data_IF_253797571320
#
_entry.id   IF_253797571320
#
_cell.length_a   1.000
_cell.length_b   1.000
_cell.length_c   1.000
_cell.angle_alpha   90.00
_cell.angle_beta   90.00
_cell.angle_gamma   90.00
#
_symmetry.space_group_name_H-M   'P 1'
#
loop_
_entity.id
_entity.type
_entity.pdbx_description
1 polymer ?
#
# COMPACT_ATOMS: atom_id res chain seq x y z
N UNK A 1 5.79 -31.37 16.00
CA UNK A 1 5.31 -30.81 15.40
C UNK A 1 5.12 -30.52 13.97
N UNK A 2 4.07 -31.10 13.19
CA UNK A 2 4.20 -31.45 11.82
C UNK A 2 4.22 -29.85 10.71
N UNK A 3 5.30 -29.97 9.94
CA UNK A 3 5.56 -28.54 9.62
C UNK A 3 4.11 -28.33 8.58
N UNK A 4 3.63 -27.24 8.89
CA UNK A 4 2.57 -26.55 8.80
C UNK A 4 1.40 -26.57 9.79
N UNK A 5 1.32 -27.13 10.79
CA UNK A 5 0.60 -26.69 11.65
C UNK A 5 0.84 -25.42 12.39
N UNK A 6 -0.11 -24.08 12.63
CA UNK A 6 0.40 -22.96 13.12
C UNK A 6 0.09 -23.48 14.17
N UNK A 7 1.41 -23.19 15.18
CA UNK A 7 1.37 -23.26 16.72
C UNK A 7 0.09 -22.41 18.07
N UNK A 8 -0.03 -21.46 17.35
CA UNK A 8 -0.64 -20.45 17.73
C UNK A 8 -1.87 -19.21 17.00
N UNK A 9 -3.10 -19.26 17.57
CA UNK A 9 -3.62 -18.15 16.88
C UNK A 9 -3.83 -17.32 16.55
N UNK A 10 -3.41 -16.52 15.31
CA UNK A 10 -3.77 -15.17 15.21
C UNK A 10 -4.35 -14.61 16.02
N UNK A 11 -5.92 -14.35 16.03
CA UNK A 11 -6.48 -13.62 16.56
C UNK A 11 -6.25 -13.71 18.02
N UNK A 12 -5.43 -14.52 19.07
CA UNK A 12 -5.14 -14.15 20.09
C UNK A 12 -3.81 -13.54 20.87
N UNK A 13 -3.10 -13.11 19.41
CA UNK A 13 -2.15 -11.80 19.49
C UNK A 13 -2.38 -10.77 18.84
N UNK A 14 -3.12 -10.69 18.28
CA UNK A 14 -3.84 -9.38 17.11
C UNK A 14 -5.29 -8.66 16.72
N UNK A 15 -5.85 -9.31 18.04
CA UNK A 15 -7.21 -8.17 18.03
C UNK A 15 -7.03 -6.70 18.82
N UNK A 16 -8.24 -6.15 18.82
CA UNK A 16 -7.87 -4.92 19.13
C UNK A 16 -7.29 -5.09 20.92
N UNK A 17 -7.58 -5.90 21.60
CA UNK A 17 -7.65 -6.09 22.93
C UNK A 17 -6.10 -6.24 22.90
N UNK A 18 -5.27 -7.34 22.54
CA UNK A 18 -4.14 -7.49 22.08
C UNK A 18 -3.04 -6.08 21.79
N UNK A 19 -3.19 -5.73 20.72
CA UNK A 19 -3.13 -4.30 20.32
C UNK A 19 -3.10 -3.08 21.30
N UNK A 20 -3.69 -2.97 21.95
CA UNK A 20 -3.91 -2.07 23.55
C UNK A 20 -2.70 -2.49 24.52
N UNK A 21 -2.94 -3.98 24.94
CA UNK A 21 -2.08 -4.52 25.70
C UNK A 21 -0.69 -4.45 25.33
N UNK A 22 -0.22 -4.52 23.95
CA UNK A 22 0.86 -4.19 23.62
C UNK A 22 1.61 -2.96 23.78
N UNK A 23 0.47 -2.16 23.46
CA UNK A 23 0.53 -0.64 23.30
C UNK A 23 0.80 -0.30 25.04
N UNK A 24 0.30 -0.19 25.61
CA UNK A 24 0.33 -0.48 27.17
C UNK A 24 1.78 -0.93 27.90
N UNK A 25 2.11 -1.94 27.33
CA UNK A 25 3.40 -2.40 27.40
C UNK A 25 4.81 -1.37 27.28
N UNK A 26 4.93 -1.08 25.63
CA UNK A 26 5.66 -0.74 24.94
C UNK A 26 5.82 0.76 25.24
N UNK A 27 4.61 1.44 25.14
CA UNK A 27 4.55 2.37 25.50
C UNK A 27 5.10 3.46 23.99
N UNK A 28 4.57 4.68 23.22
CA UNK A 28 4.94 5.23 22.19
C UNK A 28 6.70 4.97 21.38
N UNK A 29 7.62 4.36 22.33
CA UNK A 29 8.96 4.36 21.92
C UNK A 29 8.97 3.30 21.94
N UNK A 30 8.46 1.79 22.38
CA UNK A 30 8.59 0.65 21.80
C UNK A 30 7.94 0.60 20.43
N UNK A 31 7.03 0.76 20.45
CA UNK A 31 5.43 1.15 19.28
C UNK A 31 6.34 1.74 18.09
N UNK A 32 6.84 2.84 18.14
CA UNK A 32 7.59 3.52 17.20
C UNK A 32 8.88 2.69 16.72
N UNK A 33 9.51 1.78 17.51
CA UNK A 33 10.47 0.83 16.95
C UNK A 33 9.92 -0.65 16.56
N UNK A 34 9.16 -1.16 16.45
CA UNK A 34 7.81 -2.14 16.03
C UNK A 34 7.62 -1.42 14.61
N UNK A 35 7.57 -0.14 14.49
CA UNK A 35 6.99 0.42 13.33
C UNK A 35 8.00 0.67 12.42
N UNK A 36 9.14 0.69 13.09
CA UNK A 36 10.06 1.05 12.21
C UNK A 36 10.46 -0.33 11.33
N UNK A 37 10.68 -1.18 12.21
CA UNK A 37 11.33 -2.39 11.72
C UNK A 37 10.08 -2.94 10.98
N UNK A 38 9.01 -3.05 10.94
CA UNK A 38 7.72 -3.32 10.01
C UNK A 38 8.08 -2.54 8.74
N UNK A 39 8.11 -1.35 8.31
CA UNK A 39 8.78 -0.47 7.43
C UNK A 39 9.92 -0.82 7.23
N UNK A 40 10.91 -1.61 7.71
CA UNK A 40 12.54 -2.55 6.70
C UNK A 40 11.76 -3.27 5.84
N UNK A 41 10.59 -4.21 6.19
CA UNK A 41 10.33 -5.39 5.53
C UNK A 41 9.23 -4.39 4.50
N UNK A 42 8.70 -3.46 4.46
CA UNK A 42 7.84 -3.13 3.39
C UNK A 42 9.00 -2.26 2.51
N UNK A 43 10.22 -1.85 2.82
CA UNK A 43 11.18 -1.19 2.02
C UNK A 43 11.76 -2.26 0.95
N UNK A 44 12.26 -3.50 1.99
CA UNK A 44 12.63 -4.89 0.98
C UNK A 44 11.99 -5.24 0.03
N UNK A 45 10.39 -5.15 0.10
CA UNK A 45 9.54 -5.64 -0.70
C UNK A 45 9.89 -4.43 -1.81
N UNK A 46 9.55 -3.04 -1.85
CA UNK A 46 9.35 -2.13 -2.47
C UNK A 46 10.98 -1.98 -3.72
N UNK A 47 12.16 -2.05 -2.93
CA UNK A 47 13.30 -2.73 -3.94
C UNK A 47 13.01 -3.80 -5.01
N UNK A 48 12.46 -4.79 -4.47
CA UNK A 48 11.84 -6.38 -5.41
C UNK A 48 10.99 -5.22 -6.40
N UNK A 49 10.03 -4.42 -5.96
CA UNK A 49 9.32 -4.62 -6.73
C UNK A 49 9.47 -2.96 -7.66
N UNK A 50 10.54 -2.19 -7.55
CA UNK A 50 11.10 -1.04 -8.69
C UNK A 50 12.58 -2.05 -9.58
N UNK A 51 12.75 -3.55 -9.46
CA UNK A 51 13.39 -4.47 -9.97
C UNK A 51 12.61 -4.91 -11.16
N UNK A 52 11.42 -5.28 -10.70
CA UNK A 52 10.26 -5.69 -11.57
C UNK A 52 10.01 -4.63 -12.79
N UNK A 53 9.89 -3.50 -12.24
CA UNK A 53 9.20 -2.40 -13.29
C UNK A 53 10.58 -2.18 -13.98
N UNK A 54 11.78 -2.10 -13.58
CA UNK A 54 12.33 -2.03 -14.27
C UNK A 54 12.91 -3.27 -15.59
N UNK A 55 12.68 -4.41 -14.99
CA UNK A 55 12.90 -5.43 -15.79
C UNK A 55 11.44 -4.94 -17.20
N UNK A 56 10.75 -4.71 -16.69
CA UNK A 56 9.76 -4.38 -18.03
C UNK A 56 9.18 -2.71 -18.38
N UNK A 57 10.21 -2.01 -18.61
CA UNK A 57 10.23 -0.76 -18.18
C UNK A 57 9.73 -0.10 -19.82
N UNK A 58 10.38 -0.67 -20.76
CA UNK A 58 10.15 -0.29 -22.32
C UNK A 58 8.61 -0.61 -22.53
N UNK A 59 8.26 -1.96 -22.59
CA UNK A 59 6.67 -2.09 -22.60
C UNK A 59 6.07 -1.41 -21.20
N UNK A 60 5.93 -1.22 -20.02
CA UNK A 60 5.21 -0.39 -19.54
C UNK A 60 5.10 0.94 -19.97
N UNK A 61 6.01 1.50 -20.20
CA UNK A 61 6.01 2.81 -21.13
C UNK A 61 4.99 2.80 -22.52
N UNK A 62 4.90 1.71 -22.75
CA UNK A 62 4.23 1.72 -24.09
C UNK A 62 2.72 1.66 -23.01
N UNK A 63 2.89 0.93 -22.58
CA UNK A 63 1.14 0.79 -22.22
C UNK A 63 0.99 1.91 -21.82
N UNK A 64 1.46 2.60 -20.89
CA UNK A 64 1.22 4.08 -20.67
C UNK A 64 0.74 4.81 -21.19
N UNK A 65 1.51 4.89 -22.70
CA UNK A 65 0.83 5.84 -23.60
C UNK A 65 -0.52 5.58 -24.46
N UNK A 66 -0.80 4.04 -24.35
CA UNK A 66 -1.75 3.54 -25.17
C UNK A 66 -3.08 2.26 -24.56
N UNK A 67 -3.00 3.31 -23.16
CA UNK A 67 -3.73 2.27 -22.45
C UNK A 67 -5.37 2.23 -22.81
N UNK A 68 -5.73 3.20 -23.80
CA UNK A 68 -7.04 3.23 -24.01
C UNK A 68 -7.51 2.48 -25.33
N UNK A 69 -6.09 1.95 -26.13
CA UNK A 69 -6.58 1.38 -27.37
C UNK A 69 -6.11 -0.33 -26.98
N UNK A 70 -7.60 -0.93 -26.83
CA UNK A 70 -7.69 -2.39 -26.74
C UNK A 70 -6.87 -2.94 -27.45
N UNK A 71 -6.57 -3.41 -29.03
CA UNK A 71 -6.21 -3.88 -29.58
C UNK A 71 -4.56 -3.91 -29.35
N UNK A 72 -4.02 -2.63 -29.15
CA UNK A 72 -2.50 -2.60 -28.57
C UNK A 72 -1.90 -3.21 -27.19
N UNK A 73 -3.46 -3.11 -26.21
CA UNK A 73 -2.80 -3.30 -24.98
C UNK A 73 -3.09 -5.31 -25.24
N UNK A 74 -4.29 -5.49 -25.87
CA UNK A 74 -4.08 -7.16 -26.44
C UNK A 74 -2.70 -7.51 -26.79
N UNK A 75 -2.03 -7.01 -27.29
CA UNK A 75 -0.64 -7.22 -27.41
C UNK A 75 0.76 -7.03 -26.30
N UNK A 76 -0.32 -6.17 -26.14
CA UNK A 76 1.27 -5.60 -24.68
C UNK A 76 1.21 -6.55 -23.16
N UNK A 77 -0.01 -6.32 -23.38
CA UNK A 77 -0.05 -7.16 -21.52
C UNK A 77 0.91 -8.44 -21.69
N UNK A 78 0.42 -9.67 -22.57
CA UNK A 78 1.19 -10.77 -22.71
C UNK A 78 2.58 -10.66 -22.68
N UNK A 79 3.49 -9.30 -22.90
CA UNK A 79 4.60 -9.28 -23.21
C UNK A 79 5.22 -8.82 -21.29
N UNK A 80 4.25 -8.47 -20.40
CA UNK A 80 5.05 -8.35 -19.05
C UNK A 80 4.89 -9.32 -18.60
N UNK A 81 6.19 -9.44 -17.19
CA UNK A 81 7.02 -10.76 -16.89
C UNK A 81 6.57 -10.56 -15.33
N UNK A 82 6.39 -11.46 -14.61
CA UNK A 82 6.14 -10.75 -13.05
C UNK A 82 5.20 -10.13 -12.71
N UNK A 83 3.73 -10.28 -13.37
CA UNK A 83 2.90 -9.51 -12.95
C UNK A 83 2.20 -10.02 -11.52
N UNK A 84 1.83 -11.52 -11.80
CA UNK A 84 1.29 -12.24 -10.29
C UNK A 84 2.29 -12.03 -9.27
N UNK A 85 4.39 -11.62 -8.84
CA UNK A 85 4.72 -11.39 -8.43
C UNK A 85 4.51 -10.16 -7.92
N UNK A 86 4.29 -8.91 -9.01
CA UNK A 86 3.87 -7.18 -8.36
C UNK A 86 2.84 -7.16 -7.51
N UNK A 87 1.93 -7.90 -7.85
CA UNK A 87 0.31 -8.27 -6.67
C UNK A 87 0.91 -8.45 -5.65
N UNK A 88 1.10 -10.11 -5.59
CA UNK A 88 1.94 -10.58 -4.72
C UNK A 88 2.91 -9.86 -3.46
N UNK A 89 4.03 -8.83 -3.97
CA UNK A 89 4.18 -8.42 -3.05
C UNK A 89 3.83 -7.28 -2.90
N UNK A 90 2.82 -6.54 -3.40
CA UNK A 90 2.22 -5.24 -2.84
C UNK A 90 1.09 -5.68 -1.94
N UNK A 91 0.56 -7.44 -2.10
CA UNK A 91 -0.36 -7.51 -1.25
C UNK A 91 0.18 -8.05 -0.03
N UNK A 92 1.46 -8.25 0.35
CA UNK A 92 2.87 -8.23 1.41
C UNK A 92 2.82 -6.94 1.82
N UNK A 93 3.23 -6.05 1.08
CA UNK A 93 3.06 -4.64 1.57
C UNK A 93 1.77 -4.31 2.36
N UNK A 94 0.60 -4.19 1.68
CA UNK A 94 -0.46 -4.23 2.58
C UNK A 94 -0.68 -4.78 3.57
N UNK A 95 -0.83 -6.08 3.79
CA UNK A 95 -0.56 -6.61 5.23
C UNK A 95 0.08 -6.36 6.65
N UNK A 96 1.39 -5.85 5.90
CA UNK A 96 2.67 -5.15 7.28
C UNK A 96 1.56 -3.86 7.50
N UNK A 97 1.05 -2.88 6.64
CA UNK A 97 0.72 -1.48 6.71
C UNK A 97 -0.79 -2.16 7.54
N UNK A 98 -1.81 -2.94 7.15
CA UNK A 98 -3.04 -3.57 8.07
C UNK A 98 -2.47 -3.52 9.19
N UNK A 99 -1.22 -4.29 9.66
CA UNK A 99 -1.00 -4.85 10.69
C UNK A 99 -0.21 -4.04 11.70
N UNK A 100 0.38 -3.10 10.80
CA UNK A 100 0.86 -1.64 11.36
C UNK A 100 -0.42 -0.19 12.01
N UNK A 101 -1.24 -0.11 10.99
CA UNK A 101 -2.58 0.68 11.26
C UNK A 101 -3.14 0.05 12.28
N UNK A 102 -3.66 -1.23 12.85
CA UNK A 102 -3.97 -1.89 14.21
C UNK A 102 -3.29 -1.57 15.30
N UNK A 103 -2.10 -1.75 15.20
CA UNK A 103 -0.98 -1.77 16.36
C UNK A 103 -1.01 0.13 16.53
N UNK A 104 -1.24 1.06 15.47
CA UNK A 104 -1.17 2.54 15.55
C UNK A 104 -2.92 3.03 16.45
N UNK A 105 -3.51 2.38 15.81
CA UNK A 105 -5.01 2.60 16.79
C UNK A 105 -5.04 1.95 18.55
N UNK A 106 -4.28 0.62 18.33
CA UNK A 106 -4.27 0.55 20.06
C UNK A 106 -3.27 1.55 20.68
N UNK A 107 -1.98 1.80 20.19
CA UNK A 107 -1.40 2.83 20.79
C UNK A 107 -2.30 4.26 20.93
N UNK A 108 -2.77 4.80 19.94
CA UNK A 108 -3.90 5.88 20.15
C UNK A 108 -5.03 5.96 21.10
N UNK A 109 -5.52 5.14 21.34
CA UNK A 109 -6.72 4.59 22.84
C UNK A 109 -6.04 4.15 23.90
N UNK A 110 -4.66 3.65 24.42
CA UNK A 110 -3.54 3.87 25.28
C UNK A 110 -3.44 5.39 25.64
N UNK A 111 -2.67 6.13 25.20
CA UNK A 111 -2.19 7.19 24.75
C UNK A 111 -3.24 8.12 25.12
N UNK A 112 -4.81 8.09 24.28
CA UNK A 112 -5.55 9.01 24.80
C UNK A 112 -6.21 8.95 26.23
N UNK A 113 -6.55 7.21 26.70
CA UNK A 113 -6.71 7.30 28.03
C UNK A 113 -5.39 7.62 29.12
N UNK A 114 -4.12 7.52 28.71
CA UNK A 114 -3.24 8.03 29.61
C UNK A 114 -2.54 9.77 29.72
N UNK A 115 -2.84 10.45 28.54
CA UNK A 115 -2.12 11.21 28.32
C UNK A 115 -3.51 12.49 27.22
N UNK A 116 -4.43 12.52 28.24
CA UNK A 116 -5.95 13.14 27.21
C UNK A 116 -5.47 14.45 27.22
N UNK A 117 -4.38 14.99 27.65
CA UNK A 117 -4.37 16.86 27.65
C UNK A 117 -2.96 16.71 26.33
N UNK A 118 -2.40 15.73 25.75
CA UNK A 118 -1.10 15.50 24.75
C UNK A 118 -2.29 15.46 23.85
N UNK A 119 -3.18 14.51 23.86
CA UNK A 119 -3.87 14.19 22.62
C UNK A 119 -4.72 15.49 21.90
N UNK A 120 -5.68 16.43 22.68
CA UNK A 120 -6.43 17.90 21.70
C UNK A 120 -5.29 18.58 21.22
N UNK A 121 -4.06 18.74 21.69
CA UNK A 121 -2.99 19.98 20.95
C UNK A 121 -2.25 19.01 19.63
N UNK A 122 -1.58 17.51 19.83
CA UNK A 122 -1.28 16.52 19.05
C UNK A 122 -2.16 16.84 17.74
N UNK A 123 -3.46 16.47 17.99
CA UNK A 123 -4.69 16.30 16.87
C UNK A 123 -5.53 17.81 15.97
N UNK A 124 -5.32 18.30 16.73
CA UNK A 124 -4.98 19.92 15.98
C UNK A 124 -4.29 20.82 15.50
N UNK A 125 -3.00 20.33 15.75
CA UNK A 125 -1.66 20.83 14.73
C UNK A 125 -2.12 20.34 14.12
N UNK A 126 -2.37 18.72 13.40
CA UNK A 126 -2.42 18.13 12.73
C UNK A 126 -3.44 18.75 11.72
N UNK A 127 -4.55 19.30 11.61
CA UNK A 127 -5.49 19.61 11.20
C UNK A 127 -5.12 21.51 11.28
N UNK A 128 -3.96 22.24 11.27
CA UNK A 128 -3.38 22.79 10.78
C UNK A 128 -2.54 22.87 9.73
N UNK A 129 -2.47 21.67 9.20
CA UNK A 129 -1.27 21.02 7.85
C UNK A 129 -2.40 21.83 6.52
N UNK A 130 -1.73 22.34 5.68
CA UNK A 130 -2.01 22.75 4.49
C UNK A 130 -1.53 21.94 3.22
N UNK A 131 -2.23 22.05 2.22
CA UNK A 131 -1.41 22.22 1.08
C UNK A 131 -0.24 22.79 0.45
N UNK A 132 0.01 23.86 1.19
CA UNK A 132 0.71 24.56 0.93
C UNK A 132 1.94 24.83 2.00
N UNK A 133 1.61 23.96 3.20
CA UNK A 133 2.79 23.71 4.11
C UNK A 133 4.38 23.51 3.31
N UNK A 134 5.24 23.31 4.05
CA UNK A 134 6.28 22.98 3.08
C UNK A 134 6.54 21.40 4.02
N UNK A 135 6.75 20.83 2.94
CA UNK A 135 6.74 19.22 3.22
C UNK A 135 7.46 18.71 4.67
N UNK A 136 8.66 19.72 4.65
CA UNK A 136 9.60 19.00 5.72
C UNK A 136 8.98 19.29 7.36
N UNK A 137 8.04 20.47 7.27
CA UNK A 137 7.45 20.90 8.27
C UNK A 137 6.02 20.14 8.09
N UNK A 138 5.21 19.70 7.59
CA UNK A 138 4.29 18.75 7.13
C UNK A 138 4.52 17.61 7.45
N UNK A 139 5.43 16.75 7.65
CA UNK A 139 6.52 15.38 8.16
C UNK A 139 6.62 15.66 9.13
N UNK A 140 7.02 16.51 10.11
CA UNK A 140 7.58 16.82 11.32
C UNK A 140 6.48 16.43 12.46
N UNK A 141 5.19 17.16 11.72
CA UNK A 141 4.01 17.57 12.47
C UNK A 141 2.94 15.62 12.11
N UNK A 142 3.42 15.24 11.30
CA UNK A 142 2.57 13.89 10.75
C UNK A 142 3.86 13.06 12.29
N UNK A 143 4.97 13.09 12.08
CA UNK A 143 5.91 12.06 12.87
C UNK A 143 5.50 12.75 14.19
N UNK A 144 5.08 13.54 14.70
CA UNK A 144 4.51 13.47 16.00
C UNK A 144 3.25 13.13 16.33
N UNK A 145 2.26 13.03 15.36
CA UNK A 145 0.93 12.58 15.02
C UNK A 145 1.05 11.24 15.21
N UNK A 146 2.18 10.56 14.50
CA UNK A 146 1.91 9.07 14.47
C UNK A 146 2.47 8.64 15.70
N UNK A 147 3.66 9.14 16.55
CA UNK A 147 3.97 8.82 17.82
C UNK A 147 2.33 8.51 18.63
N UNK A 148 1.95 9.59 18.34
CA UNK A 148 0.51 9.34 19.65
C UNK A 148 -0.50 8.77 18.69
N UNK A 149 -0.62 7.73 18.03
CA UNK A 149 -1.34 6.73 16.91
C UNK A 149 -2.15 6.98 16.04
N UNK A 150 -2.09 9.08 16.11
CA UNK A 150 -3.05 9.43 15.22
C UNK A 150 -2.51 9.27 13.68
N UNK A 151 -3.84 8.52 13.18
CA UNK A 151 -3.50 8.44 11.48
C UNK A 151 -3.35 9.70 10.71
N UNK A 152 -2.45 9.25 10.11
CA UNK A 152 -1.43 10.63 8.79
C UNK A 152 -1.97 10.17 7.58
N UNK A 153 -2.31 11.04 6.72
CA UNK A 153 -2.43 10.32 5.18
C UNK A 153 -1.47 10.24 4.11
N UNK A 154 0.02 10.67 4.77
CA UNK A 154 1.57 10.38 4.62
C UNK A 154 2.21 9.65 5.93
N UNK A 155 2.74 8.77 5.16
CA UNK A 155 2.98 7.57 6.50
C UNK A 155 4.73 8.58 6.69
N UNK A 156 4.94 9.19 7.82
CA UNK A 156 6.29 10.13 7.85
C UNK A 156 7.49 8.62 7.65
N UNK A 157 6.88 7.73 8.90
CA UNK A 157 8.05 6.47 8.75
C UNK A 157 8.32 5.57 7.83
N UNK A 158 7.14 5.56 7.00
CA UNK A 158 7.53 4.99 5.53
C UNK A 158 8.43 6.02 4.35
N UNK A 159 8.19 7.40 4.30
CA UNK A 159 8.75 8.01 3.75
C UNK A 159 10.42 8.11 4.22
N UNK A 160 10.59 8.31 5.44
CA UNK A 160 11.94 8.17 5.57
C UNK A 160 12.66 7.19 5.58
N UNK A 161 11.98 5.78 5.55
CA UNK A 161 12.16 4.45 5.52
C UNK A 161 12.88 4.12 4.05
N UNK A 162 11.81 4.87 2.76
CA UNK A 162 11.96 4.70 1.85
C UNK A 162 13.34 5.91 1.05
N UNK A 163 13.43 6.86 1.88
CA UNK A 163 14.42 8.03 1.46
C UNK A 163 15.81 7.20 1.75
N UNK A 164 15.85 6.34 3.28
CA UNK A 164 17.04 5.89 3.77
C UNK A 164 17.73 4.86 2.49
N UNK A 165 17.22 4.58 1.74
CA UNK A 165 17.19 2.96 0.72
C UNK A 165 17.77 3.74 -0.75
N UNK A 166 17.73 5.20 -0.53
CA UNK A 166 18.30 5.73 -1.66
C UNK A 166 20.57 5.68 -1.66
N UNK A 167 20.64 4.55 -1.71
CA UNK A 167 22.28 4.20 -1.75
C UNK A 167 22.80 4.40 -3.28
N UNK A 168 21.61 3.51 -4.36
CA UNK A 168 22.23 3.82 -5.84
C UNK A 168 22.47 5.33 -6.25
N UNK A 169 23.42 5.21 -7.31
CA UNK A 169 23.42 6.14 -8.23
C UNK A 169 22.53 6.64 -8.91
N UNK A 170 21.43 6.58 -9.07
CA UNK A 170 20.07 6.93 -10.01
C UNK A 170 19.82 7.79 -10.12
N UNK A 171 19.41 8.61 -11.18
CA UNK A 171 19.08 10.36 -11.00
C UNK A 171 17.40 10.15 -10.44
N UNK A 172 17.16 11.07 -9.58
CA UNK A 172 15.86 11.39 -9.11
C UNK A 172 14.18 11.53 -10.08
N UNK A 173 14.87 11.60 -11.62
CA UNK A 173 14.04 11.46 -12.09
C UNK A 173 13.49 10.08 -12.82
N UNK A 174 14.65 9.54 -12.86
CA UNK A 174 14.71 8.01 -13.06
C UNK A 174 13.76 7.13 -12.29
N UNK A 175 14.24 7.36 -10.97
CA UNK A 175 13.34 6.98 -9.64
C UNK A 175 11.92 7.35 -9.74
N UNK A 176 11.91 8.71 -10.04
CA UNK A 176 10.49 8.82 -10.19
C UNK A 176 9.35 8.51 -11.49
N UNK A 177 10.30 7.98 -12.95
CA UNK A 177 9.56 7.37 -13.43
C UNK A 177 9.79 6.43 -13.46
N UNK A 178 10.05 5.50 -12.63
CA UNK A 178 9.95 4.20 -12.06
C UNK A 178 8.80 4.05 -10.97
N UNK A 179 8.58 5.00 -10.27
CA UNK A 179 7.44 4.63 -9.59
C UNK A 179 6.18 5.27 -9.70
N UNK A 180 6.12 6.08 -11.15
CA UNK A 180 4.83 6.11 -12.33
C UNK A 180 4.63 4.45 -12.60
N UNK A 181 5.40 3.99 -13.31
CA UNK A 181 5.40 3.15 -14.10
C UNK A 181 5.11 1.83 -13.07
N UNK A 182 5.27 1.92 -11.96
CA UNK A 182 4.93 0.84 -10.57
C UNK A 182 3.26 0.53 -10.67
N UNK A 183 2.54 2.13 -10.29
CA UNK A 183 1.33 2.33 -10.74
C UNK A 183 0.32 1.64 -11.51
N UNK A 184 1.41 1.52 -13.10
CA UNK A 184 0.45 1.28 -14.06
C UNK A 184 0.90 -0.04 -13.74
N UNK A 185 1.84 -0.60 -13.89
CA UNK A 185 1.88 -2.08 -13.84
C UNK A 185 1.00 -2.68 -12.71
N UNK A 186 0.94 -2.14 -11.69
CA UNK A 186 -0.08 -2.77 -10.73
C UNK A 186 -1.80 -2.64 -11.34
N UNK A 187 -1.86 -1.78 -11.69
CA UNK A 187 -3.20 -0.88 -12.50
C UNK A 187 -4.05 -2.40 -13.62
N UNK A 188 -2.83 -2.72 -14.09
CA UNK A 188 -2.85 -3.66 -15.80
C UNK A 188 -3.18 -5.45 -15.07
N UNK A 189 -2.05 -5.03 -13.89
CA UNK A 189 -1.65 -6.78 -13.19
C UNK A 189 -3.59 -6.90 -12.47
N UNK A 190 -4.23 -6.09 -11.98
CA UNK A 190 -5.32 -6.25 -11.04
C UNK A 190 -6.30 -7.29 -12.08
N UNK A 191 -6.69 -7.24 -12.93
CA UNK A 191 -7.48 -8.58 -13.70
C UNK A 191 -7.33 -9.77 -13.38
N UNK A 192 -5.84 -10.10 -13.29
CA UNK A 192 -5.12 -11.72 -12.96
C UNK A 192 -5.54 -12.19 -11.89
N UNK A 193 -6.10 -11.57 -10.49
CA UNK A 193 -6.96 -11.79 -9.52
C UNK A 193 -7.90 -12.17 -10.04
N UNK A 194 -8.97 -12.22 -10.49
CA UNK A 194 -10.15 -12.48 -11.08
C UNK A 194 -9.64 -13.96 -11.38
N UNK A 195 -8.91 -14.65 -11.73
CA UNK A 195 -8.61 -16.13 -12.14
C UNK A 195 -8.07 -16.76 -10.63
N UNK A 196 -7.80 -15.71 -9.70
CA UNK A 196 -7.24 -16.72 -8.62
C UNK A 196 -8.61 -17.06 -7.23
N UNK A 197 -8.89 -18.33 -7.35
CA UNK A 197 -10.09 -18.65 -6.61
C UNK A 197 -10.01 -18.32 -5.25
N UNK A 198 -8.96 -17.89 -4.51
CA UNK A 198 -9.12 -17.19 -3.29
C UNK A 198 -9.34 -15.90 -3.22
N UNK A 199 -8.85 -15.18 -4.66
CA UNK A 199 -10.10 -13.84 -4.90
C UNK A 199 -11.36 -13.36 -4.67
N UNK A 200 -12.32 -14.81 -4.07
CA UNK A 200 -13.38 -14.29 -3.26
C UNK A 200 -13.54 -13.45 -2.58
N UNK A 201 -14.36 -12.56 -2.30
CA UNK A 201 -14.81 -11.50 -1.63
C UNK A 201 -15.97 -12.13 -0.31
N UNK A 202 -15.66 -12.87 0.74
CA UNK A 202 -16.38 -13.14 2.06
C UNK A 202 -17.21 -12.20 2.90
N UNK A 203 -18.24 -12.17 2.56
CA UNK A 203 -18.96 -11.04 3.52
C UNK A 203 -18.66 -11.42 5.40
N UNK A 204 -18.52 -12.74 5.56
CA UNK A 204 -18.10 -13.06 6.57
C UNK A 204 -16.72 -12.56 7.54
N UNK A 205 -15.68 -12.30 6.56
CA UNK A 205 -14.11 -11.85 6.60
C UNK A 205 -14.02 -10.24 6.61
N UNK A 206 -15.38 -9.96 6.16
CA UNK A 206 -15.14 -8.44 5.25
C UNK A 206 -13.99 -8.17 4.46
N UNK A 207 -13.64 -9.02 3.95
CA UNK A 207 -12.07 -9.19 2.93
C UNK A 207 -12.17 -10.68 1.76
N UNK A 208 -10.91 -11.20 1.65
CA UNK A 208 -10.80 -11.89 0.46
C UNK A 208 -9.37 -12.93 1.19
N UNK A 209 -9.55 -14.22 0.83
CA UNK A 209 -8.72 -15.34 2.03
C UNK A 209 -7.24 -15.15 0.88
N UNK A 210 -6.94 -14.57 0.33
CA UNK A 210 -5.42 -14.30 -0.02
C UNK A 210 -5.11 -12.52 0.08
N UNK A 211 -5.97 -12.09 1.13
CA UNK A 211 -5.49 -10.80 1.58
C UNK A 211 -5.77 -9.55 0.31
N UNK A 212 -5.95 -9.62 -0.89
CA UNK A 212 -5.90 -8.69 -1.56
C UNK A 212 -6.46 -7.63 -1.58
N UNK A 213 -7.64 -7.53 -0.51
CA UNK A 213 -8.39 -6.17 -0.35
C UNK A 213 -6.96 -4.91 0.56
N UNK A 214 -5.92 -5.15 1.63
CA UNK A 214 -4.69 -4.96 1.64
C UNK A 214 -4.11 -3.96 0.54
N UNK A 215 -4.46 -4.42 -0.87
CA UNK A 215 -3.61 -4.02 -2.25
C UNK A 215 -4.01 -2.18 -2.19
N UNK A 216 -5.21 -1.68 -1.92
CA UNK A 216 -6.17 -0.69 -1.35
C UNK A 216 -5.16 0.08 -0.59
N UNK A 217 -4.72 -0.29 0.30
CA UNK A 217 -3.92 0.28 1.78
C UNK A 217 -2.46 0.77 0.93
N UNK A 218 -2.03 -0.56 0.58
CA UNK A 218 -0.21 -0.37 0.29
C UNK A 218 -0.31 0.47 -1.18
N UNK A 219 -1.34 0.81 -2.28
CA UNK A 219 -0.77 1.22 -3.29
C UNK A 219 -1.48 3.02 -3.08
N UNK A 220 -2.29 2.75 -2.12
CA UNK A 220 -2.28 4.39 -1.43
C UNK A 220 -0.99 5.00 -0.58
N UNK A 221 -0.79 4.38 0.63
CA UNK A 221 0.50 4.62 1.51
C UNK A 221 1.52 4.80 0.56
N UNK A 222 2.16 3.54 -0.58
CA UNK A 222 3.04 3.64 -0.74
C UNK A 222 3.33 4.84 -2.00
N UNK A 223 2.22 4.99 -2.65
CA UNK A 223 2.62 6.16 -3.74
C UNK A 223 2.53 7.45 -3.09
N UNK A 224 1.90 8.04 -1.78
CA UNK A 224 1.57 9.05 -0.94
C UNK A 224 3.06 8.78 -0.84
N UNK A 225 3.85 8.31 -0.13
CA UNK A 225 5.14 8.45 0.52
C UNK A 225 6.27 8.56 -0.82
N UNK A 226 6.33 7.64 -1.85
CA UNK A 226 7.28 7.90 -3.14
C UNK A 226 7.07 9.62 -3.61
N UNK A 227 5.63 9.82 -3.86
CA UNK A 227 5.36 10.90 -4.65
C UNK A 227 5.64 12.11 -3.40
N UNK A 228 5.71 11.60 -2.19
CA UNK A 228 5.90 12.65 -1.00
C UNK A 228 7.34 13.39 -1.49
N UNK A 229 8.41 11.86 -1.22
CA UNK A 229 9.93 12.32 -1.45
C UNK A 229 10.43 12.69 -3.03
N UNK A 230 9.66 12.75 -3.72
CA UNK A 230 10.27 13.43 -5.47
C UNK A 230 9.16 14.23 -5.68
N UNK A 231 8.84 15.40 -3.82
CA UNK A 231 7.71 16.02 -4.56
C UNK A 231 7.20 16.93 -5.84
N UNK A 232 6.24 15.85 -5.60
CA UNK A 232 5.04 15.69 -6.79
C UNK A 232 3.48 15.02 -6.00
N UNK A 233 2.57 15.61 -7.04
CA UNK A 233 1.00 15.34 -6.60
C UNK A 233 0.81 14.27 -6.34
N UNK A 234 0.33 13.88 -5.66
CA UNK A 234 0.15 11.99 -5.17
C UNK A 234 -1.64 12.01 -5.72
N UNK A 235 -2.69 12.89 -5.66
CA UNK A 235 -3.87 12.84 -6.17
C UNK A 235 -4.22 12.69 -8.00
N UNK A 236 -2.99 13.60 -8.76
CA UNK A 236 -2.96 13.44 -10.02
C UNK A 236 -2.19 12.12 -10.93
N UNK A 237 -1.44 11.27 -10.01
CA UNK A 237 -0.74 9.75 -9.61
C UNK A 237 -2.01 9.02 -9.61
N UNK A 238 -2.31 8.68 -7.93
CA UNK A 238 -3.60 8.18 -7.82
C UNK A 238 -4.79 8.03 -9.14
N UNK A 239 -5.13 9.93 -9.21
CA UNK A 239 -5.96 9.68 -10.58
C UNK A 239 -5.33 8.38 -11.70
N UNK A 240 -4.58 8.89 -12.29
CA UNK A 240 -4.02 8.71 -13.44
C UNK A 240 -3.88 6.68 -13.13
N UNK A 241 -4.20 6.22 -11.98
CA UNK A 241 -3.79 4.61 -11.40
C UNK A 241 -5.18 4.15 -11.55
N UNK A 242 -6.20 5.23 -11.14
CA UNK A 242 -8.02 4.49 -10.97
C UNK A 242 -8.25 4.77 -12.53
N UNK A 243 -8.09 5.28 -13.19
CA UNK A 243 -7.86 5.64 -14.74
C UNK A 243 -8.00 4.19 -15.82
N UNK A 244 -6.40 4.17 -15.21
CA UNK A 244 -6.40 2.52 -15.73
C UNK A 244 -6.57 1.37 -15.54
N UNK A 245 -6.61 1.11 -14.29
CA UNK A 245 -7.17 0.24 -13.32
C UNK A 245 -8.72 -0.20 -13.58
N UNK A 246 -9.35 0.67 -13.98
CA UNK A 246 -10.67 1.10 -13.98
C UNK A 246 -10.93 0.49 -16.26
N UNK A 247 -9.95 1.19 -16.52
CA UNK A 247 -10.39 0.33 -18.05
C UNK A 247 -9.87 -0.90 -17.99
N UNK A 248 -8.73 -1.35 -17.58
CA UNK A 248 -8.19 -2.74 -17.38
C UNK A 248 -9.56 -4.01 -16.81
N UNK A 249 -10.11 -2.85 -15.77
CA UNK A 249 -11.10 -4.16 -15.19
C UNK A 249 -12.71 -4.19 -16.10
N UNK A 250 -12.82 -2.99 -16.58
CA UNK A 250 -13.99 -2.81 -17.63
C UNK A 250 -13.27 -3.84 -19.03
N UNK A 251 -12.30 -3.76 -19.47
CA UNK A 251 -12.26 -4.77 -20.32
C UNK A 251 -12.25 -6.06 -19.94
N UNK A 252 -11.65 -6.70 -19.01
CA UNK A 252 -11.97 -7.75 -18.26
C UNK A 252 -13.47 -8.85 -18.10
N UNK A 253 -14.93 -7.06 -18.00
CA UNK A 253 -15.81 -6.97 -17.73
C UNK A 253 -16.34 -7.71 -19.30
N UNK A 254 -16.03 -8.02 -20.53
CA UNK A 254 -15.76 -7.81 -21.93
C UNK A 254 -15.38 -9.29 -21.97
N UNK A 255 -15.01 -10.09 -21.64
CA UNK A 255 -14.17 -11.24 -21.65
C UNK A 255 -15.29 -12.21 -21.57
N UNK A 256 -14.95 -13.07 -22.33
CA UNK A 256 -16.66 -14.15 -22.12
C UNK A 256 -15.99 -15.47 -21.74
N UNK A 257 -14.71 -15.73 -21.36
CA UNK A 257 -14.11 -17.16 -21.11
C UNK A 257 -14.22 -16.68 -19.52
N UNK A 258 -15.03 -17.83 -19.00
CA UNK A 258 -15.71 -17.73 -17.54
C UNK A 258 -14.46 -18.18 -16.59
N UNK A 259 -13.33 -18.77 -16.65
CA UNK A 259 -12.27 -19.38 -15.98
C UNK A 259 -11.44 -17.69 -15.36
N UNK A 260 -11.49 -17.09 -17.02
CA UNK A 260 -10.98 -15.31 -16.60
C UNK A 260 -11.64 -14.55 -15.73
N UNK A 261 -12.97 -14.86 -16.11
CA UNK A 261 -13.63 -14.06 -15.50
C UNK A 261 -14.40 -14.60 -14.01
N UNK A 262 -13.99 -15.71 -13.50
CA UNK A 262 -14.62 -16.28 -12.24
C UNK A 262 -15.08 -15.42 -11.07
N UNK A 263 -14.12 -14.76 -10.45
CA UNK A 263 -14.08 -13.96 -9.62
C UNK A 263 -14.30 -12.00 -9.54
N UNK A 264 -14.59 -12.04 -10.80
CA UNK A 264 -14.84 -10.43 -11.05
C UNK A 264 -15.63 -9.61 -10.84
N UNK A 265 -16.51 -9.96 -10.15
CA UNK A 265 -17.46 -9.18 -9.21
C UNK A 265 -16.45 -8.60 -7.66
N UNK A 266 -15.80 -9.68 -7.20
CA UNK A 266 -15.13 -9.42 -6.01
C UNK A 266 -14.11 -8.74 -6.57
N UNK A 267 -13.48 -8.90 -7.35
CA UNK A 267 -11.82 -7.75 -7.64
C UNK A 267 -12.83 -6.14 -7.88
N UNK A 268 -14.04 -6.13 -8.53
CA UNK A 268 -14.15 -4.78 -9.09
C UNK A 268 -14.44 -4.07 -7.53
N UNK A 269 -14.74 -5.08 -6.41
CA UNK A 269 -15.12 -4.50 -4.93
C UNK A 269 -13.77 -3.56 -4.52
N UNK A 270 -12.64 -3.62 -4.76
CA UNK A 270 -11.50 -3.17 -4.72
C UNK A 270 -10.97 -1.96 -5.07
N UNK A 271 -12.08 -1.08 -6.12
CA UNK A 271 -12.16 0.24 -6.84
C UNK A 271 -13.10 1.01 -5.79
N UNK A 272 -13.91 0.19 -4.76
CA UNK A 272 -15.06 1.27 -4.17
C UNK A 272 -14.20 2.14 -2.89
#
# INVERSE_FOLDING_TARGET
>A
PREGEQNFSAEEFSDVSEMRALAELLGPYGMKFLSENLMWHVTSQIVELKKLVVENMDVLVQIRSNFSKADLMASLLPQLTGADNVLKRMTIIGVILSFRTMAQEGLREVFSSHCPFLMGPIECLKEFVTPDTDIKVTLSVFELASAAGVGCDIDPALVSAIANMKADASSSEEEYKVACLLLIFLAVSLPLLATDPSSFYSIEKDGYNNNIHCLTKAIIQVSAALFTLYNKNIETHLKEFLVVASVSLLQLGQETDRLKTRNRESISLLMR
#
